data_IF_005632842100
#
_entry.id   IF_005632842100
#
_cell.length_a   1.000
_cell.length_b   1.000
_cell.length_c   1.000
_cell.angle_alpha   90.00
_cell.angle_beta   90.00
_cell.angle_gamma   90.00
#
_symmetry.space_group_name_H-M   'P 1'
#
loop_
_entity.id
_entity.type
_entity.pdbx_description
1 polymer ?
#
# COMPACT_ATOMS: atom_id res chain seq x y z
N UNK A 1 6.78 3.71 -2.62
CA UNK A 1 5.45 4.11 -2.03
C UNK A 1 4.53 5.49 -2.46
N UNK A 2 3.98 4.82 -3.01
CA UNK A 2 3.33 5.97 -4.11
C UNK A 2 2.53 7.32 -3.43
N UNK A 3 2.47 8.43 -3.89
CA UNK A 3 2.03 9.64 -3.42
C UNK A 3 0.16 10.12 -3.81
N UNK A 4 -0.53 9.27 -4.31
CA UNK A 4 -1.30 9.57 -5.14
C UNK A 4 -2.35 7.87 -5.02
N UNK A 5 -3.50 8.16 -4.83
CA UNK A 5 -4.44 7.11 -4.97
C UNK A 5 -5.59 7.41 -6.80
N UNK A 6 -5.65 6.38 -7.64
CA UNK A 6 -6.40 6.75 -8.83
C UNK A 6 -8.01 6.53 -8.27
N UNK A 7 -8.11 7.54 -9.30
CA UNK A 7 -9.57 8.01 -9.22
C UNK A 7 -10.66 7.19 -9.53
N UNK A 8 -10.35 6.76 -10.52
CA UNK A 8 -11.19 5.27 -11.28
C UNK A 8 -11.45 4.10 -9.96
N UNK A 9 -10.24 3.79 -9.77
CA UNK A 9 -10.42 2.69 -8.48
C UNK A 9 -11.15 3.35 -6.93
N UNK A 10 -11.28 4.67 -6.66
CA UNK A 10 -11.72 5.47 -5.69
C UNK A 10 -13.16 5.23 -5.84
N UNK A 11 -13.44 5.70 -7.38
CA UNK A 11 -15.20 5.33 -7.57
C UNK A 11 -15.51 3.83 -7.58
N UNK A 12 -15.11 3.43 -8.16
CA UNK A 12 -15.69 1.92 -7.70
C UNK A 12 -15.67 1.17 -6.33
N UNK A 13 -15.02 1.60 -5.31
CA UNK A 13 -14.58 1.51 -3.97
C UNK A 13 -15.86 1.97 -3.94
N UNK A 14 -15.83 3.26 -3.84
CA UNK A 14 -16.88 4.05 -2.88
C UNK A 14 -18.33 3.96 -3.11
N UNK A 15 -18.53 3.55 -4.40
CA UNK A 15 -19.82 3.20 -5.04
C UNK A 15 -20.22 1.71 -5.08
N UNK A 16 -19.76 0.65 -5.18
CA UNK A 16 -19.71 -0.75 -5.17
C UNK A 16 -19.58 -1.23 -4.09
N UNK A 17 -18.49 -1.25 -3.80
CA UNK A 17 -17.90 -1.90 -1.94
C UNK A 17 -18.59 -1.73 -1.29
N UNK A 18 -18.89 -3.03 -0.30
CA UNK A 18 -19.17 -2.83 1.13
C UNK A 18 -18.68 -3.10 2.04
N UNK A 19 -17.82 -3.58 2.38
CA UNK A 19 -16.67 -3.82 2.98
C UNK A 19 -16.07 -2.54 3.80
N UNK A 20 -15.86 -2.68 5.12
CA UNK A 20 -15.78 -1.98 6.45
C UNK A 20 -14.87 -1.23 5.97
N UNK A 21 -13.47 -2.10 5.96
CA UNK A 21 -11.67 -1.46 5.87
C UNK A 21 -11.64 -1.70 4.28
N UNK A 22 -12.33 -1.35 3.50
CA UNK A 22 -12.02 -1.76 1.86
C UNK A 22 -10.85 -0.26 1.90
N UNK A 23 -11.53 0.71 2.19
CA UNK A 23 -11.20 2.07 1.83
C UNK A 23 -9.12 1.78 2.47
N UNK A 24 -9.31 2.02 3.62
CA UNK A 24 -8.30 1.67 4.77
C UNK A 24 -7.23 0.37 4.09
N UNK A 25 -7.39 -0.37 3.70
CA UNK A 25 -6.72 -1.25 2.88
C UNK A 25 -6.01 -0.92 1.78
N UNK A 26 -7.15 0.12 0.72
CA UNK A 26 -6.55 0.07 -1.12
C UNK A 26 -5.60 1.86 -0.23
N UNK A 27 -6.08 2.13 0.43
CA UNK A 27 -5.06 3.30 1.03
C UNK A 27 -3.71 2.71 1.28
N UNK A 28 -3.94 1.70 2.02
CA UNK A 28 -2.56 1.16 2.90
C UNK A 28 -1.95 0.07 1.41
N UNK A 29 -2.66 -0.34 0.80
CA UNK A 29 -1.28 -0.91 -0.58
C UNK A 29 -1.01 0.13 -1.88
N UNK A 30 -2.08 1.27 -2.06
CA UNK A 30 -1.60 2.08 -2.66
C UNK A 30 -0.23 2.89 -1.69
N UNK A 31 -0.23 3.47 -0.66
CA UNK A 31 0.91 3.75 -0.22
C UNK A 31 2.15 2.65 0.15
N UNK A 32 2.48 1.43 0.29
CA UNK A 32 3.36 0.89 0.23
C UNK A 32 3.80 0.48 -1.33
N UNK A 33 2.78 0.76 -2.31
CA UNK A 33 3.14 0.05 -3.49
C UNK A 33 4.03 1.14 -4.21
N UNK A 34 5.18 0.63 -5.33
CA UNK A 34 6.44 1.49 -5.38
C UNK A 34 6.04 2.12 -7.40
N UNK A 35 6.36 3.06 -7.30
CA UNK A 35 6.04 3.37 -8.78
C UNK A 35 7.86 3.12 -9.75
N UNK A 36 7.50 2.20 -10.88
CA UNK A 36 8.29 1.37 -11.63
C UNK A 36 8.15 1.44 -13.22
N UNK A 37 8.48 2.63 -13.47
CA UNK A 37 8.52 2.13 -15.30
C UNK A 37 7.20 2.77 -15.40
N UNK A 38 6.41 3.95 -14.91
CA UNK A 38 4.68 3.65 -14.58
C UNK A 38 4.03 3.01 -13.98
N UNK A 39 4.47 1.40 -13.50
CA UNK A 39 3.49 0.59 -13.19
C UNK A 39 3.47 0.60 -11.32
N UNK A 40 2.20 0.62 -10.55
CA UNK A 40 2.48 0.66 -9.11
C UNK A 40 2.42 -0.88 -8.42
N UNK A 41 3.79 -1.00 -8.28
CA UNK A 41 4.09 -2.59 -7.74
C UNK A 41 4.11 -2.13 -6.20
N UNK A 42 4.09 -3.34 -5.61
CA UNK A 42 3.62 -3.85 -4.08
C UNK A 42 4.76 -5.04 -4.07
N UNK A 43 5.79 -4.89 -3.84
CA UNK A 43 7.08 -6.20 -3.87
C UNK A 43 6.88 -6.82 -2.67
N UNK A 44 5.73 -8.26 -3.06
CA UNK A 44 6.21 -9.27 -1.71
C UNK A 44 6.89 -10.72 -2.42
N UNK A 45 7.55 -10.36 -3.92
CA UNK A 45 8.19 -11.72 -4.32
C UNK A 45 7.51 -12.93 -4.05
N UNK A 46 5.85 -13.08 -3.73
CA UNK A 46 5.41 -13.65 -3.97
C UNK A 46 3.63 -13.50 -4.56
N UNK A 47 2.98 -14.87 -4.65
CA UNK A 47 1.37 -14.61 -4.98
C UNK A 47 0.41 -14.64 -3.97
N UNK A 48 1.10 -15.15 -2.86
CA UNK A 48 0.64 -15.61 -1.37
C UNK A 48 0.16 -13.96 -0.86
N UNK A 49 -1.49 -13.95 -0.88
CA UNK A 49 -2.02 -13.12 -0.13
C UNK A 49 -1.18 -12.94 1.22
N UNK A 50 -1.60 -13.84 1.99
CA UNK A 50 -0.69 -13.97 3.08
C UNK A 50 0.30 -12.88 3.52
N UNK A 51 1.25 -13.14 2.48
CA UNK A 51 2.65 -11.94 2.63
C UNK A 51 1.89 -10.41 2.46
N UNK A 52 1.19 -10.23 1.22
CA UNK A 52 0.80 -8.95 0.78
C UNK A 52 -0.17 -8.47 1.94
N UNK A 53 -0.87 -9.14 2.87
CA UNK A 53 -1.57 -9.17 4.28
C UNK A 53 -0.86 -8.66 5.31
N UNK A 54 0.33 -9.24 5.31
CA UNK A 54 1.04 -8.70 6.46
C UNK A 54 1.89 -7.63 6.35
N UNK A 55 2.16 -7.45 5.17
CA UNK A 55 2.75 -5.70 4.57
C UNK A 55 1.78 -4.79 5.30
N UNK A 56 0.50 -4.75 4.80
CA UNK A 56 -0.83 -4.15 4.95
C UNK A 56 -0.88 -4.14 6.01
N UNK A 57 -1.11 -4.77 6.99
CA UNK A 57 -1.21 -5.26 8.28
C UNK A 57 -0.53 -3.60 9.35
N UNK A 58 0.73 -3.58 8.96
CA UNK A 58 1.83 -2.40 9.20
C UNK A 58 1.20 -1.23 9.39
N UNK A 59 0.23 -0.98 8.29
CA UNK A 59 -0.40 0.93 8.51
C UNK A 59 -1.64 0.76 9.08
N UNK A 60 -2.36 -0.51 9.34
CA UNK A 60 -3.65 -0.54 9.47
C UNK A 60 -4.24 -1.72 10.79
N UNK A 61 -4.83 -1.18 11.82
CA UNK A 61 -5.20 -1.82 13.03
C UNK A 61 -6.98 -3.09 12.40
N UNK A 62 -6.81 -4.16 12.30
CA UNK A 62 -7.83 -5.14 11.24
C UNK A 62 -7.08 -6.21 11.28
N UNK A 63 -8.24 -6.75 11.69
CA UNK A 63 -8.25 -8.42 11.64
C UNK A 63 -7.21 -9.09 10.41
N UNK A 64 -6.86 -10.14 10.18
CA UNK A 64 -6.08 -10.74 9.21
C UNK A 64 -7.60 -11.09 7.87
N UNK A 65 -8.40 -12.16 8.44
CA UNK A 65 -9.44 -12.07 7.68
C UNK A 65 -10.72 -11.04 7.50
N UNK A 66 -10.38 -10.27 8.04
CA UNK A 66 -11.15 -8.61 7.19
C UNK A 66 -10.01 -8.01 6.05
N UNK A 67 -8.90 -8.20 6.25
CA UNK A 67 -7.91 -7.54 5.37
C UNK A 67 -7.82 -8.73 3.99
N UNK A 68 -7.82 -9.94 4.53
CA UNK A 68 -8.17 -10.94 3.02
C UNK A 68 -9.09 -10.51 2.82
N UNK A 69 -10.49 -10.59 3.24
CA UNK A 69 -12.09 -10.15 2.36
C UNK A 69 -11.78 -8.80 1.53
N UNK A 70 -11.22 -8.04 1.90
CA UNK A 70 -11.01 -6.40 1.17
C UNK A 70 -10.05 -6.81 0.23
N UNK A 71 -9.02 -7.69 0.54
CA UNK A 71 -8.02 -7.57 -0.57
C UNK A 71 -8.80 -8.91 -1.87
N UNK A 72 -9.26 -9.69 -1.39
CA UNK A 72 -10.30 -10.54 -2.90
C UNK A 72 -11.21 -9.49 -3.37
N UNK A 73 -11.89 -8.69 -2.36
CA UNK A 73 -12.85 -7.62 -3.54
C UNK A 73 -11.88 -6.83 -4.46
N UNK A 74 -11.01 -6.33 -3.91
CA UNK A 74 -10.41 -5.56 -4.70
C UNK A 74 -9.93 -6.11 -6.03
N UNK A 75 -9.56 -7.11 -6.13
CA UNK A 75 -9.23 -8.84 -7.11
C UNK A 75 -10.28 -8.89 -7.53
N UNK A 76 -11.47 -9.42 -7.57
CA UNK A 76 -12.89 -9.13 -8.15
C UNK A 76 -13.26 -7.75 -9.24
N UNK A 77 -12.76 -6.61 -8.49
CA UNK A 77 -12.83 -5.41 -9.31
C UNK A 77 -11.82 -4.90 -9.88
N UNK A 78 -10.83 -5.77 -10.44
CA UNK A 78 -9.76 -5.74 -11.00
C UNK A 78 -9.07 -4.05 -10.77
N UNK A 79 -8.81 -3.89 -9.40
CA UNK A 79 -8.17 -3.11 -8.73
C UNK A 79 -6.63 -3.65 -8.54
N UNK A 80 -6.62 -5.12 -8.50
CA UNK A 80 -5.68 -5.56 -7.69
C UNK A 80 -5.18 -6.76 -8.67
N UNK A 81 -3.94 -6.97 -9.02
CA UNK A 81 -3.67 -7.58 -9.32
C UNK A 81 -2.27 -8.51 -9.14
N UNK A 82 -1.67 -9.43 -9.23
CA UNK A 82 -0.44 -10.63 -9.50
C UNK A 82 -0.28 -10.27 -10.44
N UNK A 83 1.01 -9.82 -10.95
CA UNK A 83 1.68 -9.68 -12.12
C UNK A 83 3.04 -10.85 -12.20
N UNK A 84 3.02 -12.07 -12.63
CA UNK A 84 3.79 -13.67 -12.17
C UNK A 84 5.52 -12.87 -13.14
N UNK A 85 5.46 -12.05 -14.01
CA UNK A 85 6.61 -11.82 -14.95
C UNK A 85 7.58 -10.59 -13.55
N UNK A 86 6.80 -9.92 -12.55
CA UNK A 86 7.40 -9.06 -11.96
C UNK A 86 7.61 -9.88 -10.70
N UNK A 87 6.47 -10.84 -10.06
CA UNK A 87 6.82 -11.29 -9.10
C UNK A 87 6.03 -10.31 -8.26
N UNK A 88 5.17 -9.71 -8.00
CA UNK A 88 4.58 -7.93 -7.98
C UNK A 88 3.42 -7.97 -7.66
N UNK A 89 2.21 -7.86 -6.67
CA UNK A 89 1.21 -7.13 -6.61
C UNK A 89 0.97 -5.98 -7.48
N UNK A 90 0.06 -6.28 -8.42
CA UNK A 90 -0.16 -4.98 -9.17
C UNK A 90 -1.26 -3.77 -8.87
N UNK A 91 -1.13 -2.72 -8.82
CA UNK A 91 -2.69 -1.51 -8.45
C UNK A 91 -2.49 -1.30 -9.93
N UNK A 92 -3.63 -1.86 -10.80
CA UNK A 92 -3.79 -2.00 -11.97
C UNK A 92 -3.98 -0.49 -13.16
N UNK A 93 -3.81 -0.48 -13.68
CA UNK A 93 -4.36 0.99 -14.69
C UNK A 93 -3.79 2.36 -13.85
N UNK A 94 -3.50 2.46 -12.59
CA UNK A 94 -2.60 3.61 -12.25
C UNK A 94 -1.61 4.58 -13.04
N UNK A 95 -1.00 4.20 -13.58
CA UNK A 95 -0.35 5.01 -14.85
C UNK A 95 -0.93 5.91 -15.86
N UNK A 96 -2.78 5.35 -15.51
CA UNK A 96 -3.77 6.17 -16.52
C UNK A 96 -3.85 7.69 -15.27
N UNK A 97 -3.35 7.63 -13.90
CA UNK A 97 -3.87 8.44 -13.33
C UNK A 97 -3.64 10.00 -14.19
N UNK A 98 -2.48 9.98 -14.38
CA UNK A 98 -1.68 11.51 -15.10
C UNK A 98 -1.77 11.81 -16.59
N UNK A 99 -2.52 10.54 -17.38
CA UNK A 99 -2.64 10.49 -18.87
C UNK A 99 -3.91 12.19 -19.07
N UNK A 100 -3.49 12.72 -19.96
CA UNK A 100 -4.81 13.34 -20.51
C UNK A 100 -5.68 12.66 -21.46
N UNK A 101 -6.89 13.78 -21.41
CA UNK A 101 -7.95 13.36 -22.58
C UNK A 101 -7.61 12.81 -24.09
N UNK A 102 -6.42 13.93 -24.45
CA UNK A 102 -5.08 14.25 -25.66
C UNK A 102 -4.44 12.84 -25.99
N UNK A 103 -3.88 12.16 -24.64
CA UNK A 103 -2.57 11.23 -24.95
C UNK A 103 -3.34 9.60 -25.36
N UNK A 104 -4.65 9.55 -25.19
CA UNK A 104 -5.01 8.23 -25.66
C UNK A 104 -5.13 8.30 -27.42
N UNK A 105 -4.60 7.67 -27.93
CA UNK A 105 -4.70 6.75 -29.20
C UNK A 105 -5.57 5.59 -29.27
N UNK A 106 -6.48 5.62 -28.46
CA UNK A 106 -7.58 4.60 -28.17
C UNK A 106 -8.46 4.94 -27.64
N UNK A 107 -9.89 4.56 -28.48
CA UNK A 107 -11.56 4.84 -28.11
C UNK A 107 -11.75 4.08 -27.23
N UNK A 108 -10.52 3.34 -26.29
CA UNK A 108 -11.10 2.27 -25.45
C UNK A 108 -12.07 3.66 -24.17
N UNK A 109 -12.80 3.44 -23.53
CA UNK A 109 -12.95 4.56 -22.47
C UNK A 109 -11.97 4.01 -21.28
N UNK A 110 -11.08 4.20 -21.19
CA UNK A 110 -10.11 4.26 -20.43
C UNK A 110 -10.30 5.76 -19.67
N UNK A 111 -11.27 5.59 -18.45
CA UNK A 111 -10.97 6.60 -17.99
C UNK A 111 -10.10 7.48 -17.23
N UNK A 112 -9.73 8.22 -17.81
CA UNK A 112 -9.00 9.16 -17.33
C UNK A 112 -9.39 10.43 -15.86
N UNK A 113 -9.76 9.91 -14.86
CA UNK A 113 -10.58 10.19 -14.07
C UNK A 113 -9.48 10.64 -12.93
N UNK A 114 -8.37 10.95 -13.16
CA UNK A 114 -7.13 11.96 -12.01
C UNK A 114 -6.82 10.64 -11.28
N UNK A 115 -6.35 12.11 -10.04
CA UNK A 115 -5.95 11.04 -8.75
C UNK A 115 -6.34 11.96 -7.66
N UNK A 116 -6.10 11.48 -6.21
CA UNK A 116 -5.96 12.28 -5.15
C UNK A 116 -5.23 11.61 -3.84
N UNK A 117 -4.78 12.83 -3.64
CA UNK A 117 -3.54 12.94 -3.05
C UNK A 117 -3.61 12.01 -1.35
N UNK A 118 -2.65 11.31 -1.54
CA UNK A 118 -2.34 10.63 -0.15
C UNK A 118 -2.31 11.29 0.76
N UNK A 119 -3.11 11.70 1.99
CA UNK A 119 -2.68 12.54 3.01
C UNK A 119 -2.77 11.91 4.52
N UNK A 120 -1.49 12.60 5.43
CA UNK A 120 -1.34 12.11 6.86
C UNK A 120 -2.56 11.58 7.74
N UNK A 121 -3.59 12.53 7.13
CA UNK A 121 -5.18 12.50 7.96
C UNK A 121 -5.23 10.97 8.05
N UNK A 122 -4.87 10.59 6.62
CA UNK A 122 -5.86 9.10 6.20
C UNK A 122 -5.05 8.23 7.09
N UNK A 123 -4.00 8.12 7.68
CA UNK A 123 -3.22 7.50 8.81
C UNK A 123 -3.10 7.53 10.35
N UNK A 124 -4.08 8.34 10.36
CA UNK A 124 -4.37 8.88 11.99
C UNK A 124 -5.38 8.16 12.44
N UNK A 125 -5.56 7.41 13.70
CA UNK A 125 -6.37 7.32 14.32
C UNK A 125 -7.79 7.46 14.55
N UNK A 126 -7.79 8.86 14.19
CA UNK A 126 -8.91 9.37 14.23
C UNK A 126 -9.84 8.94 12.86
N UNK A 127 -9.07 8.93 11.87
CA UNK A 127 -9.33 8.50 10.44
C UNK A 127 -10.04 6.89 10.73
N UNK A 128 -9.22 5.77 10.95
CA UNK A 128 -8.81 4.78 11.09
C UNK A 128 -10.49 3.86 11.91
N UNK A 129 -11.16 5.16 13.13
CA UNK A 129 -12.00 4.46 13.84
C UNK A 129 -13.38 5.42 13.48
N UNK A 130 -13.35 6.23 12.19
CA UNK A 130 -14.60 6.66 11.51
C UNK A 130 -15.05 5.44 10.89
N UNK A 131 -16.55 5.64 10.81
CA UNK A 131 -17.45 4.85 10.08
C UNK A 131 -16.90 4.69 8.86
N UNK A 132 -17.56 3.69 8.05
CA UNK A 132 -17.25 3.40 6.44
C UNK A 132 -17.98 4.26 6.14
N UNK A 133 -19.23 4.74 5.73
CA UNK A 133 -19.45 6.11 5.29
C UNK A 133 -19.15 7.24 5.81
N UNK A 134 -18.52 7.39 6.98
CA UNK A 134 -18.19 8.65 7.07
C UNK A 134 -16.60 8.76 6.22
N UNK A 135 -15.76 7.83 6.10
CA UNK A 135 -14.46 7.43 5.18
C UNK A 135 -14.93 7.80 4.05
N UNK A 136 -15.80 7.48 3.44
CA UNK A 136 -16.38 7.29 2.22
C UNK A 136 -16.60 9.09 1.81
N UNK A 137 -17.17 9.76 2.63
CA UNK A 137 -17.44 11.30 2.63
C UNK A 137 -16.17 11.57 2.41
N UNK A 138 -15.00 11.61 3.32
CA UNK A 138 -13.64 12.34 3.62
C UNK A 138 -12.84 11.92 2.13
N UNK A 139 -13.02 10.68 1.74
CA UNK A 139 -12.56 10.51 0.84
C UNK A 139 -13.01 10.89 -0.69
N UNK A 140 -13.94 11.05 -0.66
CA UNK A 140 -14.61 11.56 -1.74
C UNK A 140 -14.46 13.39 -1.56
N UNK A 141 -14.74 13.68 -0.74
CA UNK A 141 -14.24 15.66 -0.39
C UNK A 141 -12.64 15.68 -1.02
N UNK A 142 -11.94 14.53 -0.25
CA UNK A 142 -10.54 14.59 -0.94
C UNK A 142 -10.49 14.68 -2.55
N UNK A 143 -11.03 14.04 -3.13
CA UNK A 143 -11.43 13.68 -4.54
C UNK A 143 -11.66 15.38 -5.32
N UNK A 144 -12.79 16.21 -4.71
CA UNK A 144 -13.14 16.99 -5.18
C UNK A 144 -12.40 18.41 -5.03
N UNK A 145 -11.70 18.02 -3.77
CA UNK A 145 -10.34 19.08 -3.45
C UNK A 145 -9.30 18.97 -4.59
N UNK A 146 -8.46 17.86 -4.71
CA UNK A 146 -7.81 17.64 -5.81
C UNK A 146 -7.90 17.78 -7.15
N UNK A 147 -9.24 17.76 -7.71
CA UNK A 147 -9.95 17.97 -9.16
C UNK A 147 -9.46 19.42 -9.58
N UNK A 148 -9.65 19.43 -10.52
CA UNK A 148 -8.83 20.94 -11.28
C UNK A 148 -10.02 22.10 -11.08
N UNK A 149 -11.01 21.68 -10.79
CA UNK A 149 -11.90 22.85 -9.92
C UNK A 149 -11.93 23.42 -9.04
N UNK A 150 -11.39 22.76 -7.78
CA UNK A 150 -11.05 23.08 -6.32
C UNK A 150 -10.59 24.38 -6.64
N UNK A 151 -9.52 24.71 -7.46
CA UNK A 151 -8.81 26.17 -7.59
C UNK A 151 -9.86 27.57 -7.67
N UNK A 152 -11.21 27.31 -7.76
CA UNK A 152 -12.41 28.02 -7.63
C UNK A 152 -12.93 27.99 -6.07
N UNK A 153 -13.15 26.70 -5.74
CA UNK A 153 -13.85 26.70 -4.25
C UNK A 153 -13.02 26.51 -3.09
N UNK A 154 -13.17 27.25 -1.82
CA UNK A 154 -12.29 26.66 -0.97
C UNK A 154 -13.80 26.70 0.37
N UNK A 155 -14.49 25.82 0.02
CA UNK A 155 -15.48 25.24 0.81
C UNK A 155 -16.57 24.48 0.09
N UNK A 156 -17.13 23.69 0.81
CA UNK A 156 -17.75 22.05 0.11
C UNK A 156 -18.85 23.03 0.49
N UNK A 157 -19.94 22.43 -0.65
CA UNK A 157 -21.55 22.68 -0.63
C UNK A 157 -22.20 21.38 -1.10
N UNK A 158 -22.91 20.67 0.08
CA UNK A 158 -23.49 19.48 0.27
C UNK A 158 -25.08 20.08 -0.22
N UNK A 159 -25.71 19.29 -1.40
CA UNK A 159 -27.31 19.54 -1.60
C UNK A 159 -27.80 17.83 -1.24
N UNK A 160 -28.34 17.52 -0.53
CA UNK A 160 -29.01 16.15 -0.43
C UNK A 160 -30.33 16.04 -0.85
N UNK A 161 -30.71 16.72 -1.37
CA UNK A 161 -32.00 17.25 -2.21
C UNK A 161 -32.02 17.03 -3.72
N UNK A 162 -30.65 17.43 -4.45
CA UNK A 162 -30.21 17.15 -5.64
C UNK A 162 -30.69 15.95 -6.35
N UNK A 163 -31.35 15.68 -7.34
CA UNK A 163 -31.57 14.70 -8.46
C UNK A 163 -30.35 14.50 -8.57
N UNK A 164 -29.87 12.51 -8.16
CA UNK A 164 -28.91 12.11 -7.86
C UNK A 164 -27.60 13.02 -7.55
N UNK A 165 -27.83 12.89 -6.61
CA UNK A 165 -26.73 13.27 -5.56
C UNK A 165 -25.43 12.82 -5.75
N UNK A 166 -24.42 13.08 -6.02
CA UNK A 166 -23.25 12.14 -6.09
C UNK A 166 -22.82 11.67 -4.40
N UNK A 167 -23.56 12.88 -3.61
CA UNK A 167 -23.55 12.94 -2.06
C UNK A 167 -24.43 11.77 -1.44
N UNK A 168 -25.47 11.54 -2.04
CA UNK A 168 -26.46 10.63 -1.72
C UNK A 168 -25.74 9.20 -2.20
N UNK A 169 -25.31 8.87 -3.17
CA UNK A 169 -24.63 7.54 -3.51
C UNK A 169 -23.45 7.82 -2.95
N UNK A 170 -22.42 8.20 -2.54
CA UNK A 170 -21.71 8.35 -1.73
C UNK A 170 -21.79 7.73 -0.11
N UNK A 171 -23.07 8.37 0.54
CA UNK A 171 -23.57 7.79 1.77
C UNK A 171 -24.31 6.53 1.72
N UNK A 172 -23.94 5.90 0.09
CA UNK A 172 -25.44 4.57 -0.11
C UNK A 172 -26.39 4.51 0.83
N UNK A 173 -27.38 5.82 0.49
CA UNK A 173 -29.12 5.62 1.42
C UNK A 173 -29.89 6.13 0.24
N UNK A 174 -30.86 5.77 0.35
CA UNK A 174 -31.97 6.46 -0.63
C UNK A 174 -32.90 7.45 0.43
N UNK A 175 -32.50 7.28 2.01
CA UNK A 175 -33.13 8.36 2.81
C UNK A 175 -32.65 9.45 2.90
N UNK A 176 -33.08 10.63 2.63
CA UNK A 176 -32.48 12.34 2.71
C UNK A 176 -32.37 12.05 4.27
N UNK A 177 -33.52 11.42 4.96
CA UNK A 177 -33.34 12.36 6.90
C UNK A 177 -32.33 11.23 7.27
N UNK A 178 -31.94 10.11 6.77
CA UNK A 178 -30.80 9.74 7.50
C UNK A 178 -29.88 9.91 6.54
N UNK A 179 -29.69 10.75 5.41
CA UNK A 179 -28.60 11.54 5.23
C UNK A 179 -28.25 12.57 6.18
N UNK A 180 -29.25 13.34 5.87
CA UNK A 180 -29.31 14.71 6.64
C UNK A 180 -28.71 14.12 8.42
N UNK A 181 -29.40 13.11 8.94
CA UNK A 181 -28.76 12.75 10.29
C UNK A 181 -27.60 12.26 10.71
N UNK A 182 -26.56 11.42 9.62
CA UNK A 182 -25.57 11.53 9.43
C UNK A 182 -24.43 11.91 9.42
N UNK A 183 -24.99 13.15 8.34
CA UNK A 183 -23.81 14.24 8.27
C UNK A 183 -23.56 15.07 9.51
N UNK A 184 -25.42 15.57 9.77
CA UNK A 184 -24.91 16.18 11.08
C UNK A 184 -24.36 15.74 12.15
N UNK A 185 -24.29 14.51 12.80
CA UNK A 185 -23.91 13.93 13.46
C UNK A 185 -22.40 13.21 13.22
N UNK A 186 -21.43 13.16 12.23
CA UNK A 186 -20.56 13.97 11.67
C UNK A 186 -19.72 14.92 12.05
N UNK A 187 -20.83 15.64 11.61
CA UNK A 187 -20.23 17.48 11.99
C UNK A 187 -19.98 17.60 13.34
N UNK A 188 -20.89 17.13 14.59
CA UNK A 188 -21.08 17.28 15.91
C UNK A 188 -19.96 16.41 16.19
N UNK A 189 -19.67 15.09 15.62
CA UNK A 189 -18.39 14.08 16.69
C UNK A 189 -16.81 14.44 16.46
N UNK A 190 -16.93 15.03 14.86
CA UNK A 190 -15.54 15.25 14.31
C UNK A 190 -15.63 16.91 14.54
N UNK A 191 -16.04 17.83 15.23
CA UNK A 191 -16.45 19.38 15.46
C UNK A 191 -14.88 20.10 15.22
N UNK A 192 -13.81 19.81 15.74
CA UNK A 192 -12.15 20.08 14.95
C UNK A 192 -11.79 20.06 13.48
N UNK A 193 -12.35 18.88 13.04
CA UNK A 193 -12.06 18.85 11.35
C UNK A 193 -13.10 19.65 10.73
N UNK A 194 -13.81 19.76 11.18
CA UNK A 194 -15.21 21.02 10.27
C UNK A 194 -15.70 22.28 10.35
N UNK A 195 -15.27 22.97 9.78
CA UNK A 195 -15.68 24.65 10.52
C UNK A 195 -17.26 24.18 9.37
N UNK A 196 -18.37 24.17 10.09
CA UNK A 196 -19.75 24.08 9.88
C UNK A 196 -20.42 25.67 9.51
N UNK A 197 -20.37 25.88 8.25
CA UNK A 197 -20.96 27.54 8.31
C UNK A 197 -22.58 27.38 7.97
N UNK A 198 -23.48 26.04 8.00
CA UNK A 198 -24.55 25.75 6.83
C UNK A 198 -25.47 26.48 7.90
N UNK A 199 -25.65 26.94 9.10
CA UNK A 199 -26.81 27.76 9.44
C UNK A 199 -26.64 28.82 8.63
N UNK A 200 -25.45 29.85 9.02
CA UNK A 200 -24.98 31.42 8.56
C UNK A 200 -25.57 31.38 7.09
N UNK A 201 -25.37 30.52 5.73
CA UNK A 201 -25.71 30.07 4.78
C UNK A 201 -27.14 30.16 4.70
N UNK A 202 -27.78 29.48 5.31
CA UNK A 202 -29.10 28.67 5.41
C UNK A 202 -29.80 30.08 5.77
N UNK A 203 -29.41 31.03 6.48
CA UNK A 203 -30.06 32.58 6.62
C UNK A 203 -30.08 32.92 5.79
N UNK A 204 -29.01 33.26 4.74
CA UNK A 204 -29.10 33.83 3.32
C UNK A 204 -29.43 33.06 2.10
N UNK A 205 -29.85 32.32 2.07
CA UNK A 205 -30.60 31.18 1.41
C UNK A 205 -32.28 31.42 1.20
N UNK A 206 -32.70 32.27 -0.25
CA UNK A 206 -33.90 32.41 -0.13
C UNK A 206 -34.90 31.04 -0.03
N UNK A 207 -34.58 29.87 -0.65
CA UNK A 207 -35.29 28.67 -0.71
C UNK A 207 -35.99 28.63 0.59
N UNK A 208 -37.33 27.15 0.50
CA UNK A 208 -38.05 27.03 1.72
C UNK A 208 -37.40 26.39 2.93
N UNK A 209 -37.58 26.85 3.93
CA UNK A 209 -36.94 25.95 5.55
C UNK A 209 -36.81 24.36 4.78
N UNK A 210 -37.82 23.60 4.34
CA UNK A 210 -37.82 22.17 3.81
C UNK A 210 -36.68 22.34 2.66
N UNK A 211 -36.47 22.76 2.47
CA UNK A 211 -35.48 22.61 1.24
C UNK A 211 -33.84 23.00 2.27
N UNK A 212 -33.39 24.16 2.51
CA UNK A 212 -32.06 24.62 2.69
C UNK A 212 -32.23 24.00 4.02
N UNK A 213 -32.69 22.85 4.99
CA UNK A 213 -32.38 22.10 5.76
C UNK A 213 -31.69 20.94 5.03
N UNK A 214 -31.37 20.46 4.24
CA UNK A 214 -30.91 19.75 3.31
C UNK A 214 -29.54 20.30 2.73
N UNK A 215 -29.11 21.20 2.38
CA UNK A 215 -27.85 21.89 2.13
C UNK A 215 -26.87 22.01 3.12
N UNK A 216 -26.03 21.61 3.42
CA UNK A 216 -24.58 22.37 3.57
C UNK A 216 -23.53 22.86 3.51
N UNK A 217 -23.17 23.71 4.30
CA UNK A 217 -21.64 24.14 3.89
C UNK A 217 -20.79 24.38 4.65
N UNK A 218 -19.90 23.65 4.21
CA UNK A 218 -18.38 23.31 5.26
C UNK A 218 -17.42 23.84 5.02
N UNK A 219 -16.38 23.80 5.16
CA UNK A 219 -14.95 23.73 5.44
C UNK A 219 -14.33 21.94 6.00
N UNK A 220 -13.23 22.06 5.31
CA UNK A 220 -12.59 20.49 6.14
C UNK A 220 -10.60 20.74 6.47
N UNK A 221 -10.33 21.77 6.93
CA UNK A 221 -8.94 22.21 6.58
C UNK A 221 -8.09 21.02 6.57
N UNK A 222 -8.18 19.74 7.61
CA UNK A 222 -7.47 18.23 7.00
C UNK A 222 -7.22 18.10 6.06
N UNK A 223 -8.08 18.20 5.17
CA UNK A 223 -8.08 17.57 3.61
C UNK A 223 -7.53 18.90 2.67
N UNK A 224 -7.67 20.20 3.18
CA UNK A 224 -7.62 21.09 2.02
C UNK A 224 -6.17 21.37 1.68
N UNK A 225 -5.09 20.93 2.61
CA UNK A 225 -3.53 21.23 2.21
C UNK A 225 -3.38 20.36 0.91
N UNK A 226 -2.69 21.51 0.00
CA UNK A 226 -2.09 21.05 -1.39
C UNK A 226 -1.12 20.13 -0.40
N UNK A 227 -0.80 19.24 -0.66
CA UNK A 227 0.39 18.40 0.17
C UNK A 227 1.34 18.76 -0.19
N UNK A 228 2.06 19.28 0.57
CA UNK A 228 3.83 19.36 0.11
C UNK A 228 4.84 18.63 -0.07
N UNK A 229 5.63 18.44 -0.51
CA UNK A 229 6.96 17.42 -0.92
C UNK A 229 7.03 17.04 0.77
N UNK A 230 7.50 18.11 1.28
CA UNK A 230 7.88 17.89 2.86
C UNK A 230 7.01 16.48 3.76
N UNK A 231 5.28 17.01 3.35
CA UNK A 231 4.52 16.36 4.15
C UNK A 231 5.13 14.53 4.00
N UNK A 232 5.39 14.59 2.48
CA UNK A 232 5.55 12.75 2.35
C UNK A 232 6.47 12.36 2.58
N UNK A 233 7.77 12.84 3.27
CA UNK A 233 9.13 13.16 3.86
C UNK A 233 8.44 12.58 5.34
N UNK A 234 7.92 13.08 6.10
CA UNK A 234 7.58 13.21 7.04
C UNK A 234 6.74 12.01 7.54
N UNK A 235 5.79 11.93 6.26
CA UNK A 235 4.75 10.15 6.65
C UNK A 235 5.71 9.54 6.38
N UNK A 236 6.68 9.10 5.53
CA UNK A 236 7.83 8.06 5.29
C UNK A 236 8.36 7.94 6.71
N UNK A 237 9.06 8.50 7.42
CA UNK A 237 9.64 8.81 8.55
C UNK A 237 8.89 8.29 9.54
N UNK A 238 7.76 8.93 9.52
CA UNK A 238 6.97 8.57 11.00
C UNK A 238 6.64 7.08 10.62
N UNK A 239 6.11 6.82 9.24
CA UNK A 239 5.87 5.15 9.49
C UNK A 239 6.98 4.09 9.27
N UNK A 240 8.09 4.52 9.19
CA UNK A 240 9.24 3.44 9.09
C UNK A 240 10.53 4.44 10.05
N UNK A 241 10.23 4.46 10.88
CA UNK A 241 11.09 5.30 11.74
C UNK A 241 12.37 4.12 11.60
N UNK A 242 12.89 3.16 12.18
CA UNK A 242 13.85 2.14 12.14
C UNK A 242 14.44 1.73 10.59
N UNK A 243 13.95 1.84 9.63
CA UNK A 243 14.54 1.96 8.26
C UNK A 243 14.81 3.37 8.06
N UNK A 244 14.66 4.38 8.62
CA UNK A 244 15.18 5.77 8.73
C UNK A 244 16.42 5.89 9.51
N UNK A 245 16.65 5.63 10.89
CA UNK A 245 17.92 5.39 10.93
C UNK A 245 18.89 4.64 10.46
N UNK A 246 18.45 3.44 9.98
CA UNK A 246 19.22 2.20 9.37
C UNK A 246 20.41 3.31 8.20
N UNK A 247 19.17 3.96 7.62
CA UNK A 247 19.71 4.84 6.77
C UNK A 247 20.70 5.68 6.96
N UNK A 248 20.51 6.31 7.96
CA UNK A 248 20.91 7.51 8.44
C UNK A 248 22.38 7.19 9.05
N UNK A 249 22.43 6.27 9.56
CA UNK A 249 23.64 5.38 9.82
C UNK A 249 24.44 5.16 9.17
N UNK A 250 24.03 4.49 7.87
CA UNK A 250 24.86 4.28 6.88
C UNK A 250 25.51 4.93 6.08
N UNK A 251 24.49 6.53 5.81
CA UNK A 251 24.81 7.44 5.56
C UNK A 251 26.64 8.13 6.45
N UNK A 252 26.38 8.28 7.40
CA UNK A 252 27.38 8.96 8.37
C UNK A 252 28.10 8.03 8.36
N UNK A 253 27.97 6.75 8.51
CA UNK A 253 29.13 6.21 8.22
C UNK A 253 30.46 5.95 7.50
N UNK A 254 29.32 6.01 6.04
CA UNK A 254 30.25 5.81 4.73
C UNK A 254 30.18 7.71 4.29
N UNK A 255 30.56 8.56 4.93
CA UNK A 255 31.04 10.09 5.00
C UNK A 255 30.24 10.67 3.78
N UNK A 256 28.92 10.06 3.30
CA UNK A 256 28.35 10.62 2.01
C UNK A 256 27.44 11.68 2.37
N UNK A 257 26.69 12.42 1.45
CA UNK A 257 25.52 13.08 2.03
C UNK A 257 24.58 13.11 0.86
N UNK A 258 23.36 12.74 1.29
CA UNK A 258 21.81 12.48 0.49
C UNK A 258 21.26 13.84 0.79
N UNK A 259 20.60 13.97 -0.48
CA UNK A 259 18.78 14.95 0.18
C UNK A 259 18.16 14.03 0.82
N UNK A 260 16.84 15.00 1.38
CA UNK A 260 15.79 14.37 1.95
C UNK A 260 15.27 13.56 1.34
N UNK A 261 14.66 13.93 -0.04
CA UNK A 261 14.22 12.67 -1.02
C UNK A 261 15.03 11.57 -1.31
N UNK A 262 16.20 11.50 -1.54
CA UNK A 262 16.79 10.03 -2.01
C UNK A 262 16.41 9.53 -0.42
N UNK A 263 17.17 10.05 0.44
CA UNK A 263 16.88 9.30 1.69
C UNK A 263 15.22 8.36 1.98
N UNK A 264 13.91 9.23 1.65
CA UNK A 264 12.74 9.19 1.13
C UNK A 264 12.61 7.78 0.47
N UNK A 265 13.01 7.45 -0.64
CA UNK A 265 13.33 6.60 -1.98
C UNK A 265 14.06 5.40 -1.59
N UNK A 266 15.04 5.83 -0.44
CA UNK A 266 15.88 4.48 0.13
C UNK A 266 15.09 3.83 0.85
N UNK A 267 14.80 4.20 2.30
CA UNK A 267 13.31 3.99 3.02
C UNK A 267 12.17 3.39 2.78
N UNK A 268 11.84 3.54 1.45
CA UNK A 268 10.40 3.50 0.75
C UNK A 268 10.72 1.73 0.02
N UNK A 269 12.20 1.51 -0.31
CA UNK A 269 12.55 0.52 -1.40
C UNK A 269 12.86 -0.27 -0.10
N UNK A 270 13.31 -0.03 1.30
CA UNK A 270 13.94 -1.07 2.23
C UNK A 270 12.38 -1.55 3.37
N UNK A 271 11.80 -0.63 3.45
CA UNK A 271 9.96 -0.75 4.24
C UNK A 271 9.29 -2.01 3.53
N UNK A 272 9.13 -2.45 2.07
CA UNK A 272 8.66 -3.16 1.95
C UNK A 272 9.24 -5.22 1.93
N UNK A 273 10.69 -4.84 2.09
CA UNK A 273 11.34 -6.33 2.91
C UNK A 273 10.97 -7.17 4.24
N UNK A 274 10.84 -8.12 4.12
CA UNK A 274 10.44 -9.09 5.21
C UNK A 274 10.96 -8.80 6.23
N UNK A 275 12.42 -9.67 5.77
CA UNK A 275 13.74 -9.99 7.21
C UNK A 275 14.48 -8.57 7.28
N UNK A 276 15.24 -8.38 8.21
CA UNK A 276 16.16 -6.92 8.82
C UNK A 276 17.11 -7.61 7.99
N UNK A 277 17.70 -8.25 7.96
CA UNK A 277 19.31 -8.52 6.70
C UNK A 277 19.23 -8.49 5.68
N UNK A 278 18.40 -8.26 5.14
CA UNK A 278 18.10 -7.97 3.39
C UNK A 278 17.64 -6.61 3.27
N UNK A 279 17.37 -6.09 4.19
CA UNK A 279 17.26 -4.81 4.28
C UNK A 279 18.64 -3.99 4.54
N UNK A 280 19.43 -4.22 5.51
CA UNK A 280 20.72 -4.06 5.38
C UNK A 280 21.99 -4.44 4.56
N UNK A 281 21.64 -5.22 3.77
CA UNK A 281 22.41 -5.59 2.61
C UNK A 281 22.15 -4.82 1.64
N UNK A 282 20.88 -4.61 1.03
CA UNK A 282 19.98 -3.87 0.01
C UNK A 282 20.62 -2.32 0.43
N UNK A 283 20.62 -2.35 1.67
CA UNK A 283 21.12 -0.40 2.17
C UNK A 283 22.61 -0.16 1.91
N UNK A 284 23.28 -1.57 1.95
CA UNK A 284 24.62 -1.12 1.81
C UNK A 284 25.00 -1.12 0.25
N UNK A 285 24.44 -1.87 -0.06
CA UNK A 285 24.75 -1.83 -1.71
C UNK A 285 24.84 -0.14 -2.33
N UNK A 286 23.38 0.13 -2.02
CA UNK A 286 22.91 1.18 -2.89
C UNK A 286 24.16 2.38 -2.54
N UNK A 287 24.31 2.30 -0.86
CA UNK A 287 24.65 3.30 -0.58
C UNK A 287 26.34 2.89 -1.13
N UNK A 288 26.79 2.04 -1.06
CA UNK A 288 28.33 1.87 -2.03
C UNK A 288 27.74 2.17 -3.08
N UNK A 289 27.17 2.18 -3.96
CA UNK A 289 27.08 2.82 -5.37
C UNK A 289 27.25 4.68 -4.96
N UNK A 290 26.74 4.94 -4.12
CA UNK A 290 26.82 6.64 -3.87
C UNK A 290 28.42 7.06 -3.61
N UNK A 291 29.20 5.68 -2.68
CA UNK A 291 30.44 6.13 -2.05
C UNK A 291 30.67 6.24 -3.82
N UNK A 292 30.67 5.63 -4.35
CA UNK A 292 31.71 5.28 -5.83
C UNK A 292 31.43 6.43 -6.14
N UNK A 293 30.00 6.91 -6.73
CA UNK A 293 30.09 8.09 -7.78
C UNK A 293 30.18 9.36 -7.11
N UNK A 294 30.06 9.68 -5.20
CA UNK A 294 30.18 11.00 -4.59
C UNK A 294 32.28 10.82 -4.59
N UNK A 295 32.94 10.07 -3.83
CA UNK A 295 33.93 9.93 -3.65
C UNK A 295 35.31 9.46 -4.87
N UNK A 296 34.97 8.25 -5.07
CA UNK A 296 35.50 7.73 -6.28
C UNK A 296 35.15 8.20 -7.46
N UNK A 297 34.00 9.40 -7.36
CA UNK A 297 34.17 10.09 -9.41
C UNK A 297 33.64 9.09 -10.17
N UNK A 298 33.15 8.32 -10.16
CA UNK A 298 32.48 7.11 -11.02
C UNK A 298 31.49 7.71 -11.83
N UNK A 299 32.04 7.57 -13.63
CA UNK A 299 30.89 7.83 -14.80
C UNK A 299 29.58 7.89 -14.51
N UNK A 300 29.59 6.31 -14.05
CA UNK A 300 28.28 5.96 -13.92
C UNK A 300 27.31 6.52 -12.59
N UNK A 301 26.25 7.60 -13.18
CA UNK A 301 25.80 7.68 -12.20
C UNK A 301 24.41 7.03 -12.05
N UNK A 302 23.61 7.48 -11.00
CA UNK A 302 21.69 6.86 -11.02
C UNK A 302 20.94 7.21 -11.45
N UNK A 303 20.54 7.48 -12.46
CA UNK A 303 19.34 8.01 -13.53
C UNK A 303 17.96 8.41 -12.31
N UNK A 304 17.66 7.09 -11.88
CA UNK A 304 16.58 7.21 -11.15
C UNK A 304 16.61 6.04 -9.93
N UNK A 305 16.99 6.42 -8.42
CA UNK A 305 16.77 5.78 -7.11
C UNK A 305 16.02 5.02 -7.16
N UNK A 306 14.52 5.20 -7.53
CA UNK A 306 13.55 4.14 -7.41
C UNK A 306 13.57 2.99 -7.85
N UNK A 307 14.24 2.78 -9.23
CA UNK A 307 14.43 1.92 -10.09
C UNK A 307 15.80 1.08 -10.33
N UNK A 308 16.65 1.94 -9.78
CA UNK A 308 17.82 1.43 -9.23
C UNK A 308 17.79 0.29 -7.93
N UNK A 309 16.95 0.96 -6.87
CA UNK A 309 16.76 0.13 -5.80
C UNK A 309 15.89 -0.90 -5.97
N UNK A 310 14.50 -0.96 -6.56
CA UNK A 310 14.10 -2.02 -7.06
C UNK A 310 14.90 -3.19 -8.18
N UNK A 311 15.58 -2.93 -8.38
CA UNK A 311 16.88 -3.93 -9.48
C UNK A 311 17.54 -4.13 -8.52
N UNK A 312 18.05 -3.77 -7.18
CA UNK A 312 19.07 -4.19 -6.49
C UNK A 312 18.15 -4.96 -5.60
N UNK A 313 17.04 -4.87 -5.14
CA UNK A 313 16.28 -5.89 -4.18
C UNK A 313 15.75 -6.78 -4.87
N UNK A 314 15.35 -7.05 -6.11
CA UNK A 314 15.51 -7.94 -7.06
C UNK A 314 16.20 -8.90 -7.01
N UNK A 315 17.35 -9.11 -7.09
CA UNK A 315 18.56 -9.17 -7.18
C UNK A 315 19.19 -9.85 -6.11
N UNK A 316 19.22 -9.18 -4.53
CA UNK A 316 19.34 -9.46 -3.40
C UNK A 316 18.20 -10.73 -2.73
N UNK A 317 16.99 -10.53 -3.21
CA UNK A 317 15.48 -11.49 -3.27
C UNK A 317 15.93 -12.49 -3.73
N UNK A 318 16.46 -12.15 -5.13
CA UNK A 318 16.10 -13.78 -5.77
C UNK A 318 17.34 -14.69 -5.53
N UNK A 319 18.76 -13.86 -5.20
CA UNK A 319 19.65 -14.76 -4.51
C UNK A 319 19.29 -15.66 -3.08
N UNK A 320 18.92 -14.59 -2.37
CA UNK A 320 18.24 -15.53 -1.09
C UNK A 320 17.19 -16.47 -1.10
N UNK A 321 15.96 -16.54 -2.66
CA UNK A 321 14.95 -17.20 -2.67
C UNK A 321 16.17 -18.60 -3.01
N UNK A 322 17.07 -18.22 -3.89
CA UNK A 322 17.90 -19.72 -4.42
C UNK A 322 18.53 -20.31 -2.95
N UNK A 323 19.61 -19.51 -2.54
CA UNK A 323 19.85 -20.32 -0.82
C UNK A 323 18.97 -20.76 -0.34
N UNK A 324 17.44 -20.24 -0.07
CA UNK A 324 16.42 -21.10 0.47
C UNK A 324 16.16 -22.51 -0.18
N UNK A 325 16.62 -22.24 -1.32
CA UNK A 325 15.96 -23.70 -2.13
C UNK A 325 16.85 -24.64 -2.38
N UNK A 326 18.40 -24.12 -2.69
CA UNK A 326 19.61 -24.77 -1.81
C UNK A 326 20.12 -25.74 -1.10
N UNK A 327 19.54 -24.80 0.30
CA UNK A 327 19.43 -25.39 1.68
C UNK A 327 18.38 -26.12 1.84
N UNK A 328 16.96 -26.00 1.24
CA UNK A 328 16.06 -27.49 1.52
C UNK A 328 16.62 -28.28 0.71
N UNK A 329 16.68 -28.35 -0.55
CA UNK A 329 17.47 -29.63 -0.94
C UNK A 329 18.74 -30.57 -0.44
N UNK A 330 19.59 -29.59 0.07
CA UNK A 330 20.94 -30.22 1.01
C UNK A 330 20.09 -30.57 1.90
N UNK A 331 18.91 -30.05 2.69
CA UNK A 331 18.76 -30.54 3.94
C UNK A 331 18.04 -31.99 3.41
N UNK A 332 16.96 -32.13 2.15
CA UNK A 332 16.42 -33.08 1.74
C UNK A 332 17.62 -33.98 1.24
N UNK A 333 18.69 -34.01 0.94
CA UNK A 333 20.00 -34.97 0.65
C UNK A 333 20.33 -35.45 1.75
N UNK A 334 20.54 -34.87 3.14
CA UNK A 334 21.11 -35.13 3.81
C UNK A 334 19.86 -36.54 5.04
N UNK A 335 18.86 -35.74 4.52
CA UNK A 335 17.92 -37.08 5.08
C UNK A 335 17.97 -38.12 4.31
N UNK A 336 17.71 -37.87 2.93
CA UNK A 336 18.11 -39.89 2.23
C UNK A 336 19.15 -40.07 2.34
N UNK A 337 20.38 -39.42 2.59
CA UNK A 337 21.58 -40.25 3.16
C UNK A 337 21.16 -40.58 4.51
N UNK A 338 21.22 -39.93 5.44
CA UNK A 338 20.55 -40.66 6.97
C UNK A 338 19.91 -41.64 6.62
N UNK A 339 18.28 -42.25 5.62
CA UNK A 339 17.75 -43.10 5.24
C UNK A 339 18.68 -44.10 4.83
N UNK A 340 19.58 -43.69 3.93
CA UNK A 340 20.67 -44.58 3.06
C UNK A 340 21.26 -45.05 4.12
N UNK A 341 21.63 -44.46 4.90
CA UNK A 341 22.80 -45.24 6.32
C UNK A 341 21.90 -45.88 7.02
N UNK A 342 20.77 -45.99 7.14
CA UNK A 342 20.32 -46.45 8.06
C UNK A 342 19.84 -47.64 7.70
N UNK A 343 18.87 -47.86 6.20
CA UNK A 343 19.16 -49.27 5.38
C UNK A 343 20.05 -49.57 5.81
N UNK A 344 21.17 -49.45 4.95
CA UNK A 344 22.30 -49.66 4.72
C UNK A 344 22.95 -50.67 6.14
N UNK A 345 23.07 -50.07 7.59
CA UNK A 345 23.41 -50.32 8.72
C UNK A 345 21.90 -51.48 9.02
N UNK A 346 21.11 -51.25 8.64
CA UNK A 346 20.04 -52.55 8.61
C UNK A 346 19.88 -54.01 7.98
N UNK A 347 20.23 -53.48 6.98
CA UNK A 347 20.69 -54.89 6.41
C UNK A 347 21.81 -55.33 6.32
N UNK A 348 23.17 -54.89 7.02
CA UNK A 348 24.38 -55.37 7.02
C UNK A 348 24.00 -55.98 8.81
N UNK A 349 23.09 -55.33 9.63
CA UNK A 349 23.60 -56.06 10.97
C UNK A 349 22.31 -57.79 11.11
N UNK A 350 21.05 -57.31 9.89
CA UNK A 350 20.54 -58.57 9.88
C UNK A 350 21.26 -59.55 8.72
N UNK A 351 22.74 -59.66 8.02
CA UNK A 351 23.30 -60.66 7.35
C UNK A 351 24.10 -60.76 8.23
N UNK A 352 25.00 -60.34 9.26
CA UNK A 352 25.90 -60.49 10.28
C UNK A 352 25.41 -61.73 11.52
N UNK A 353 23.97 -61.15 11.94
CA UNK A 353 23.57 -62.22 12.70
C UNK A 353 22.81 -63.69 11.97
N UNK A 354 22.33 -63.61 11.57
CA UNK A 354 21.87 -64.81 10.42
C UNK A 354 23.01 -65.42 10.39
N UNK A 355 23.96 -65.09 9.72
CA UNK A 355 25.26 -66.01 9.55
C UNK A 355 25.69 -66.65 10.68
N UNK A 356 25.93 -65.76 11.16
CA UNK A 356 26.77 -66.00 12.91
C UNK A 356 25.60 -67.01 13.59
N UNK A 357 24.17 -67.26 13.54
CA UNK A 357 23.29 -68.07 14.34
C UNK A 357 23.33 -69.46 13.19
N UNK A 358 23.07 -69.22 12.21
CA UNK A 358 23.32 -70.63 11.51
C UNK A 358 24.66 -71.30 11.34
N UNK A 359 26.06 -70.41 11.62
CA UNK A 359 27.13 -71.02 11.85
C UNK A 359 27.15 -71.44 13.21
N UNK A 360 26.96 -70.50 14.65
CA UNK A 360 26.82 -71.62 15.86
C UNK A 360 25.61 -73.13 15.58
N UNK A 361 24.67 -73.09 15.16
CA UNK A 361 23.68 -74.12 14.86
C UNK A 361 24.26 -75.40 13.73
N UNK A 362 25.00 -75.35 13.20
CA UNK A 362 25.97 -76.35 12.58
C UNK A 362 26.85 -76.71 13.14
N UNK A 363 27.33 -76.02 14.53
CA UNK A 363 28.59 -76.46 15.59
C UNK A 363 27.53 -77.66 16.52
N UNK A 364 26.31 -77.18 16.39
CA UNK A 364 25.53 -78.00 17.56
C UNK A 364 25.45 -79.77 16.42
#
# INVERSE_FOLDING_TARGET
MATKLYNSHLSKIIFECNEYYILDTYISLAYISSEVNSKYLIQTFSDSKADLINLVRRNMNASYKTIFNCIDKLIEKSILSFDNELNSWVLVNMENMTKSKYDSNNDSYMESTGYTNIRNFFFTDEFRKMKAREKRLIIYMSQLCDSKASKFHNSFSMNLLKPNSSWMKVLKTKSKYYARYTINKMFNKYKYLFKDNSKTMRIKDLSPKKTTNFKFYFECPAIDTRVLEEQYIELVKLSNPKEYELVKEKIKFAGITLTKKLVMHLVRALANLKEWFLKDRVAQLIINKYIAIQIHKSRENIKSLPAYAAAVVKSVVNEYKNFKKIKKVNNIRRYEHGEYFIEYTKNKVDDDINFDIQKALALL
#
